data_IF_167778322998
#
_entry.id   IF_167778322998
#
_cell.length_a   1.000
_cell.length_b   1.000
_cell.length_c   1.000
_cell.angle_alpha   90.00
_cell.angle_beta   90.00
_cell.angle_gamma   90.00
#
_symmetry.space_group_name_H-M   'P 1'
#
loop_
_entity.id
_entity.type
_entity.pdbx_description
1 polymer ?
#
# COMPACT_ATOMS: atom_id res chain seq x y z
N UNK A 1 5.86 0.51 3.05
CA UNK A 1 6.59 1.95 2.25
C UNK A 1 7.48 1.54 0.47
N UNK A 2 7.64 0.09 1.12
CA UNK A 2 8.65 -0.36 0.05
C UNK A 2 7.68 -1.49 -0.66
N UNK A 3 6.02 -0.93 -1.46
CA UNK A 3 5.53 -1.91 -2.16
C UNK A 3 5.84 -2.31 -3.53
N UNK A 4 5.64 -3.53 -4.20
CA UNK A 4 6.27 -3.87 -5.51
C UNK A 4 7.55 -4.28 -5.84
N UNK A 5 7.94 -3.55 -6.99
CA UNK A 5 9.18 -3.57 -7.71
C UNK A 5 10.06 -2.18 -7.23
N UNK A 6 9.48 -0.98 -6.40
CA UNK A 6 9.75 0.43 -6.11
C UNK A 6 11.38 0.37 -5.13
N UNK A 7 11.62 -0.63 -4.79
CA UNK A 7 13.24 -1.20 -3.82
C UNK A 7 14.50 -1.54 -5.00
N UNK A 8 13.70 -1.80 -5.91
CA UNK A 8 15.08 -1.78 -7.21
C UNK A 8 16.47 -2.42 -6.82
N UNK A 9 17.14 -1.39 -6.56
CA UNK A 9 18.96 -1.88 -6.28
C UNK A 9 18.91 -2.42 -4.98
N UNK A 10 17.87 -2.60 -3.80
CA UNK A 10 17.75 -3.72 -2.97
C UNK A 10 17.94 -5.20 -2.83
N UNK A 11 17.40 -5.49 -4.33
CA UNK A 11 17.21 -6.99 -4.65
C UNK A 11 16.03 -7.56 -4.24
N UNK A 12 15.33 -8.90 -4.55
CA UNK A 12 14.32 -9.15 -5.05
C UNK A 12 13.92 -9.68 -3.40
N UNK A 13 14.43 -9.98 -2.61
CA UNK A 13 14.43 -10.32 -1.17
C UNK A 13 13.47 -8.99 -0.65
N UNK A 14 13.51 -7.65 -1.27
CA UNK A 14 13.18 -6.43 -0.70
C UNK A 14 12.40 -6.03 -1.49
N UNK A 15 11.55 -7.19 -2.59
CA UNK A 15 10.12 -6.61 -3.24
C UNK A 15 9.28 -7.02 -2.83
N UNK A 16 8.22 -6.14 -2.57
CA UNK A 16 6.98 -6.83 -2.12
C UNK A 16 5.77 -6.99 -3.43
N UNK A 17 5.80 -8.84 -3.65
CA UNK A 17 5.23 -8.53 -4.72
C UNK A 17 3.78 -9.25 -4.78
N UNK A 18 3.56 -10.33 -3.95
CA UNK A 18 2.66 -11.46 -3.17
C UNK A 18 1.94 -10.61 -2.09
N UNK A 19 2.50 -8.98 -1.15
CA UNK A 19 1.97 -8.71 -0.62
C UNK A 19 0.02 -8.52 -0.29
N UNK A 20 -0.40 -7.81 -1.42
CA UNK A 20 -1.58 -7.32 -1.73
C UNK A 20 -2.48 -8.77 -1.94
N UNK A 21 -1.92 -9.64 -2.43
CA UNK A 21 -2.77 -10.83 -2.44
C UNK A 21 -3.03 -11.56 -1.17
N UNK A 22 -1.73 -12.04 -0.29
CA UNK A 22 -1.72 -12.63 1.09
C UNK A 22 -2.66 -11.70 1.94
N UNK A 23 -2.00 -10.09 2.01
CA UNK A 23 -3.24 -9.68 2.77
C UNK A 23 -4.87 -10.20 2.48
N UNK A 24 -4.92 -9.24 1.84
CA UNK A 24 -6.51 -9.91 1.05
C UNK A 24 -6.94 -10.93 1.13
N UNK A 25 -6.35 -12.04 1.76
CA UNK A 25 -6.69 -13.24 2.20
C UNK A 25 -7.02 -13.70 3.47
N UNK A 26 -6.75 -12.41 4.21
CA UNK A 26 -7.48 -12.51 5.90
C UNK A 26 -9.04 -12.08 6.11
N UNK A 27 -9.56 -12.85 6.42
CA UNK A 27 -10.77 -11.88 6.94
C UNK A 27 -11.15 -11.14 7.24
N UNK A 28 -11.74 -10.18 7.66
CA UNK A 28 -12.22 -8.23 7.76
C UNK A 28 -10.78 -7.93 7.81
N UNK A 29 -10.19 -7.55 6.92
CA UNK A 29 -9.02 -6.98 6.26
C UNK A 29 -8.99 -6.14 5.14
N UNK A 30 -8.89 -4.79 5.43
CA UNK A 30 -8.88 -4.11 4.38
C UNK A 30 -7.34 -3.59 3.88
N UNK A 31 -7.19 -3.81 2.26
CA UNK A 31 -5.81 -3.68 1.89
C UNK A 31 -6.34 -2.55 0.52
N UNK A 32 -5.42 -1.55 1.06
CA UNK A 32 -5.87 -0.71 0.08
C UNK A 32 -4.36 0.56 -0.05
N UNK A 33 -4.51 1.09 -1.50
CA UNK A 33 -2.96 1.71 -1.55
C UNK A 33 -3.73 3.08 -2.57
N UNK A 34 -3.08 4.34 -1.83
CA UNK A 34 -3.18 5.39 -3.06
C UNK A 34 -2.77 5.36 -4.11
N UNK A 35 -3.37 5.79 -4.67
CA UNK A 35 -2.59 5.81 -6.85
C UNK A 35 -1.98 7.51 -6.87
N UNK A 36 -2.11 8.70 -6.23
CA UNK A 36 -1.69 9.79 -5.63
C UNK A 36 -1.26 10.40 -4.58
N UNK A 37 -0.73 11.49 -4.76
CA UNK A 37 -0.90 12.66 -3.10
C UNK A 37 -2.07 12.41 -2.74
N UNK A 38 -3.09 12.81 -2.93
CA UNK A 38 -4.24 13.48 -3.49
C UNK A 38 -5.44 12.11 -2.10
N UNK A 39 -5.49 11.30 -3.39
CA UNK A 39 -6.14 10.31 -3.22
C UNK A 39 -5.97 9.88 -1.88
N UNK A 40 -4.27 9.89 -1.84
CA UNK A 40 -2.80 8.85 0.16
C UNK A 40 -3.58 9.88 1.10
N UNK A 41 -3.67 10.90 1.01
CA UNK A 41 -3.96 11.84 2.06
C UNK A 41 -5.54 11.76 2.44
N UNK A 42 -6.59 11.87 1.60
CA UNK A 42 -8.00 11.38 1.99
C UNK A 42 -7.99 9.87 2.31
N UNK A 43 -6.97 8.72 1.96
CA UNK A 43 -7.32 7.25 2.19
C UNK A 43 -6.64 7.38 3.23
N UNK A 44 -5.80 7.90 3.76
CA UNK A 44 -5.56 7.84 5.60
C UNK A 44 -6.54 8.23 6.35
N UNK A 45 -7.13 9.28 5.93
CA UNK A 45 -8.24 10.38 6.96
C UNK A 45 -8.92 9.12 6.98
N UNK A 46 -9.71 8.53 5.99
CA UNK A 46 -10.55 7.79 6.24
C UNK A 46 -10.20 6.03 6.59
N UNK A 47 -9.04 5.78 6.55
CA UNK A 47 -8.59 4.43 7.20
C UNK A 47 -8.23 4.60 8.80
N UNK A 48 -8.67 5.84 9.57
CA UNK A 48 -8.39 6.01 10.50
C UNK A 48 -10.13 5.87 11.13
N UNK A 49 -10.56 5.93 10.42
CA UNK A 49 -12.14 6.00 11.03
C UNK A 49 -13.09 4.69 10.36
N UNK A 50 -11.99 4.29 10.16
CA UNK A 50 -12.73 2.13 9.65
C UNK A 50 -12.01 1.46 10.66
N UNK A 51 -13.48 0.68 11.24
CA UNK A 51 -13.38 -0.71 12.14
C UNK A 51 -12.61 -1.58 11.81
N UNK A 52 -11.82 -2.21 12.29
CA UNK A 52 -10.98 -3.07 11.47
C UNK A 52 -9.38 -3.12 11.08
N UNK A 53 -8.66 -4.31 10.84
CA UNK A 53 -7.45 -4.10 10.55
C UNK A 53 -7.19 -3.16 9.27
N UNK A 54 -6.64 -2.34 8.98
CA UNK A 54 -6.47 -1.70 7.42
C UNK A 54 -4.76 -2.19 6.95
N UNK A 55 -4.26 -2.23 6.25
CA UNK A 55 -3.09 -2.54 5.45
C UNK A 55 -3.12 -1.43 4.28
N UNK A 56 -1.98 -0.43 4.76
CA UNK A 56 -1.86 0.87 3.23
C UNK A 56 -0.82 0.78 2.86
N UNK A 57 -0.89 0.34 1.62
CA UNK A 57 0.23 0.45 0.99
C UNK A 57 0.97 1.46 0.36
N UNK A 58 2.22 1.93 0.15
CA UNK A 58 2.96 2.97 -0.61
C UNK A 58 4.32 2.44 -1.33
N UNK A 59 4.69 3.30 -2.33
CA UNK A 59 5.84 3.42 -3.10
C UNK A 59 7.06 3.85 -2.50
N UNK A 60 8.14 3.40 -2.57
CA UNK A 60 9.28 4.11 -2.14
C UNK A 60 9.61 5.57 -3.28
N UNK A 61 9.59 4.91 -4.28
CA UNK A 61 9.52 6.34 -5.31
C UNK A 61 8.65 7.18 -5.75
N UNK A 62 8.78 7.90 -5.88
CA UNK A 62 7.79 9.20 -6.22
C UNK A 62 6.70 9.03 -7.65
N UNK A 63 5.45 9.31 -7.36
CA UNK A 63 4.22 8.58 -8.14
C UNK A 63 4.21 10.40 -9.17
N UNK A 64 3.30 9.93 -10.49
CA UNK A 64 3.16 11.76 -10.98
C UNK A 64 1.32 11.62 -9.73
N UNK A 65 1.18 12.69 -9.72
CA UNK A 65 0.75 13.60 -9.68
C UNK A 65 -0.62 13.40 -10.63
N UNK A 66 -2.11 12.63 -10.25
CA UNK A 66 -3.33 12.80 -11.43
C UNK A 66 -4.55 12.84 -10.53
#
# INVERSE_FOLDING_TARGET
SHGGLTPATDGGSHQAIEDMGVLRSFPNMTVIMGADYYSTRKLVEQAAKMYGPVYLRFTRDTIPVI
#
